data_IF_525657936799
#
_entry.id   IF_525657936799
#
_cell.length_a   1.000
_cell.length_b   1.000
_cell.length_c   1.000
_cell.angle_alpha   90.00
_cell.angle_beta   90.00
_cell.angle_gamma   90.00
#
_symmetry.space_group_name_H-M   'P 1'
#
loop_
_entity.id
_entity.type
_entity.pdbx_description
1 polymer ?
#
# COMPACT_ATOMS: atom_id res chain seq x y z
N UNK A 1 15.58 0.03 -10.58
CA UNK A 1 14.34 -0.01 -10.01
C UNK A 1 14.98 -0.12 -8.35
N UNK A 2 14.34 0.49 -7.58
CA UNK A 2 15.01 -0.03 -6.18
C UNK A 2 13.56 -0.53 -5.67
N UNK A 3 13.65 -1.97 -5.25
CA UNK A 3 12.65 -2.93 -4.80
C UNK A 3 12.57 -2.89 -2.97
N UNK A 4 11.30 -2.56 -3.19
CA UNK A 4 10.79 -1.93 -1.94
C UNK A 4 10.25 -3.66 -0.51
N UNK A 5 11.12 -4.03 0.30
CA UNK A 5 10.16 -5.27 0.88
C UNK A 5 8.60 -4.64 1.32
N UNK A 6 8.11 -5.16 1.17
CA UNK A 6 6.58 -5.39 1.56
C UNK A 6 5.87 -6.71 2.24
N UNK A 7 4.64 -6.45 2.78
CA UNK A 7 3.76 -7.49 3.66
C UNK A 7 2.41 -7.44 3.14
N UNK A 8 1.79 -8.08 2.23
CA UNK A 8 0.85 -8.30 1.93
C UNK A 8 -0.24 -9.19 3.19
N UNK A 9 -1.06 -8.71 3.59
CA UNK A 9 -2.30 -9.53 4.38
C UNK A 9 -3.67 -9.33 4.28
N UNK A 10 -4.22 -10.36 3.80
CA UNK A 10 -5.93 -10.30 3.94
C UNK A 10 -6.29 -10.90 5.12
N UNK A 11 -7.36 -10.13 5.41
CA UNK A 11 -8.28 -10.49 6.55
C UNK A 11 -10.20 -10.40 5.83
N UNK A 12 -11.01 -11.77 5.94
CA UNK A 12 -10.27 -13.04 6.05
C UNK A 12 -9.33 -13.65 5.41
N UNK A 13 -8.30 -14.40 5.85
CA UNK A 13 -7.71 -15.37 5.15
C UNK A 13 -8.02 -15.93 3.97
N UNK A 14 -8.87 -15.84 4.15
CA UNK A 14 -9.93 -16.90 2.41
C UNK A 14 -10.95 -16.47 2.53
N UNK A 15 -11.40 -15.22 1.81
CA UNK A 15 -12.55 -14.53 2.04
C UNK A 15 -13.58 -15.32 0.49
N UNK A 16 -14.78 -15.47 1.21
CA UNK A 16 -15.44 -16.46 0.61
C UNK A 16 -16.31 -15.89 -0.42
N UNK A 17 -16.90 -16.35 -1.79
CA UNK A 17 -17.73 -15.22 -2.56
C UNK A 17 -18.87 -14.65 -1.46
N UNK A 18 -19.11 -13.55 -2.59
CA UNK A 18 -20.28 -12.56 -2.11
C UNK A 18 -19.32 -11.72 -0.57
N UNK A 19 -18.65 -12.07 -0.28
CA UNK A 19 -17.64 -11.75 1.03
C UNK A 19 -17.15 -10.38 0.77
N UNK A 20 -17.00 -9.20 1.78
CA UNK A 20 -16.00 -8.09 1.72
C UNK A 20 -14.77 -8.66 2.48
N UNK A 21 -13.52 -8.72 1.80
CA UNK A 21 -12.08 -8.63 2.30
C UNK A 21 -11.12 -7.32 2.54
N UNK A 22 -10.68 -7.09 3.56
CA UNK A 22 -9.60 -5.98 3.86
C UNK A 22 -8.15 -6.74 3.47
N UNK A 23 -7.75 -5.76 2.15
CA UNK A 23 -6.03 -6.33 1.83
C UNK A 23 -5.57 -4.57 2.66
N UNK A 24 -4.54 -5.47 3.26
CA UNK A 24 -3.24 -4.33 3.98
C UNK A 24 -1.95 -4.91 3.38
N UNK A 25 -1.45 -3.72 3.15
CA UNK A 25 0.13 -3.21 2.30
C UNK A 25 0.50 -2.81 2.99
N UNK A 26 2.16 -3.74 4.18
CA UNK A 26 2.66 -3.07 5.20
C UNK A 26 4.26 -2.80 4.04
N UNK A 27 4.39 -1.56 3.69
CA UNK A 27 5.57 -1.04 2.55
C UNK A 27 6.58 -0.73 3.56
N UNK A 28 7.97 -1.54 4.12
CA UNK A 28 9.47 -1.26 4.54
C UNK A 28 9.93 0.47 3.78
N UNK A 29 9.75 1.50 4.04
CA UNK A 29 9.83 2.34 3.41
C UNK A 29 10.28 3.71 4.95
N UNK A 30 11.41 4.39 4.40
CA UNK A 30 11.51 5.62 5.28
C UNK A 30 10.49 7.11 4.82
N UNK A 31 9.53 7.18 3.97
CA UNK A 31 9.21 8.09 3.65
C UNK A 31 9.47 9.63 4.20
N UNK A 32 10.72 9.71 3.55
CA UNK A 32 11.23 11.33 4.07
C UNK A 32 10.55 12.24 2.99
N UNK A 33 9.87 13.41 4.12
CA UNK A 33 9.49 14.60 3.63
C UNK A 33 10.59 15.29 2.90
N UNK A 34 11.54 15.36 2.96
CA UNK A 34 12.60 16.55 2.88
C UNK A 34 12.70 17.94 3.81
N UNK A 35 11.99 17.63 4.41
CA UNK A 35 12.04 18.94 5.86
C UNK A 35 12.87 18.44 6.99
N UNK A 36 13.73 17.12 6.86
CA UNK A 36 14.14 16.74 8.02
C UNK A 36 15.72 17.27 7.19
N UNK A 37 16.42 17.91 8.02
CA UNK A 37 17.51 18.65 7.81
C UNK A 37 18.72 17.50 7.14
N UNK A 38 19.23 17.50 6.10
CA UNK A 38 20.30 16.38 4.90
C UNK A 38 19.53 15.52 4.75
N UNK A 39 17.72 15.27 4.35
CA UNK A 39 17.38 14.61 4.12
C UNK A 39 16.66 15.15 2.64
N UNK A 40 16.38 14.23 1.87
CA UNK A 40 16.27 14.30 0.69
C UNK A 40 14.91 13.76 -0.02
N UNK A 41 13.68 14.48 -0.45
CA UNK A 41 12.41 13.60 -0.60
C UNK A 41 12.40 12.71 -0.96
N UNK A 42 12.14 11.49 -0.24
CA UNK A 42 11.52 10.22 -0.97
C UNK A 42 10.96 9.56 -0.06
N UNK A 43 9.81 9.43 -1.17
CA UNK A 43 8.32 8.95 -0.41
C UNK A 43 7.57 8.12 -1.86
N UNK A 44 6.51 6.93 -0.83
CA UNK A 44 5.74 6.26 -2.30
C UNK A 44 4.58 7.52 -3.00
N UNK A 45 4.54 7.57 -3.23
CA UNK A 45 3.64 8.18 -4.63
C UNK A 45 2.61 7.73 -4.68
N UNK A 46 2.31 6.45 -5.31
CA UNK A 46 1.71 5.70 -5.85
C UNK A 46 1.22 4.11 -5.81
N UNK A 47 0.40 3.49 -5.29
CA UNK A 47 0.23 2.00 -4.95
C UNK A 47 -1.19 1.47 -5.75
N UNK A 48 -0.95 0.45 -6.57
CA UNK A 48 -2.27 0.32 -7.11
C UNK A 48 -2.15 -1.34 -7.10
N UNK A 49 -3.10 -1.45 -6.84
CA UNK A 49 -3.73 -2.72 -6.28
C UNK A 49 -4.10 -3.77 -7.66
N UNK A 50 -3.61 -5.14 -8.07
CA UNK A 50 -4.32 -5.73 -8.96
C UNK A 50 -4.39 -6.72 -8.61
N UNK A 51 -5.69 -7.26 -9.13
CA UNK A 51 -6.26 -8.90 -8.59
C UNK A 51 -6.87 -9.60 -10.10
N UNK A 52 -6.22 -10.60 -10.31
CA UNK A 52 -6.09 -11.24 -11.91
C UNK A 52 -5.71 -10.45 -12.90
N UNK A 53 -4.78 -9.66 -12.71
CA UNK A 53 -4.35 -8.48 -13.77
C UNK A 53 -5.04 -7.39 -14.09
N UNK A 54 -6.12 -7.83 -13.26
CA UNK A 54 -7.17 -5.98 -13.22
C UNK A 54 -6.61 -5.43 -12.15
N UNK A 55 -6.55 -3.73 -12.25
CA UNK A 55 -6.84 -2.70 -11.64
C UNK A 55 -7.84 -2.61 -10.88
N UNK A 56 -7.88 -2.83 -9.58
CA UNK A 56 -8.86 -2.48 -8.39
C UNK A 56 -9.13 -1.40 -7.64
N UNK A 57 -7.56 -1.12 -7.63
CA UNK A 57 -7.53 0.24 -6.98
C UNK A 57 -6.36 0.79 -7.10
N UNK A 58 -6.19 2.49 -6.98
CA UNK A 58 -4.87 2.94 -6.75
C UNK A 58 -4.95 3.87 -5.57
N UNK A 59 -4.10 4.03 -4.98
CA UNK A 59 -3.90 5.22 -3.86
C UNK A 59 -2.79 6.05 -4.29
N UNK A 60 -3.15 7.47 -4.33
CA UNK A 60 -1.86 8.30 -4.47
C UNK A 60 -1.58 8.89 -2.93
N UNK A 61 -0.77 9.08 -2.63
CA UNK A 61 -0.04 9.06 -1.33
C UNK A 61 1.00 10.23 -1.57
N UNK A 62 1.04 10.87 -0.51
CA UNK A 62 1.58 12.46 -0.20
C UNK A 62 2.92 11.87 0.78
N UNK A 63 3.95 13.19 0.81
CA UNK A 63 5.28 12.84 1.04
C UNK A 63 4.99 13.05 2.78
N UNK A 64 3.61 13.77 3.13
CA UNK A 64 3.81 13.79 4.60
C UNK A 64 3.37 12.37 5.48
N UNK A 65 3.12 11.02 4.42
CA UNK A 65 2.76 9.84 5.13
C UNK A 65 3.94 9.11 6.33
N UNK A 66 3.59 8.85 6.88
CA UNK A 66 4.61 7.95 8.17
C UNK A 66 5.62 7.04 7.66
N UNK A 67 6.61 6.99 7.88
CA UNK A 67 7.56 5.80 8.14
C UNK A 67 6.75 4.38 8.10
N UNK A 68 7.13 3.54 7.29
CA UNK A 68 6.66 1.56 7.02
C UNK A 68 4.68 2.29 6.61
N UNK A 69 4.04 2.65 5.76
CA UNK A 69 3.13 3.46 5.58
C UNK A 69 2.65 1.50 5.43
N UNK A 70 1.02 1.67 6.09
CA UNK A 70 0.21 0.55 6.18
C UNK A 70 -0.92 1.34 5.11
N UNK A 71 -0.92 0.26 3.89
CA UNK A 71 -2.14 0.71 2.52
C UNK A 71 -3.31 -0.58 3.02
N UNK A 72 -4.37 0.01 3.24
CA UNK A 72 -5.72 -0.74 2.84
C UNK A 72 -6.83 -0.21 2.12
N UNK A 73 -7.12 -1.60 1.25
CA UNK A 73 -8.06 -1.05 0.31
C UNK A 73 -8.74 -2.23 0.64
N UNK A 74 -10.99 -2.20 0.89
CA UNK A 74 -11.85 -2.97 0.92
C UNK A 74 -11.71 -3.72 -0.57
N UNK A 75 -11.84 -4.69 -0.82
CA UNK A 75 -12.70 -5.38 -2.01
C UNK A 75 -13.74 -6.51 -1.44
N UNK A 76 -14.88 -6.44 -2.87
CA UNK A 76 -15.74 -7.48 -2.70
C UNK A 76 -15.27 -8.79 -3.47
N UNK A 77 -15.41 -9.40 -3.27
CA UNK A 77 -15.35 -10.98 -3.77
C UNK A 77 -16.38 -11.53 -4.54
N UNK A 78 -16.53 -11.74 -5.67
CA UNK A 78 -17.97 -12.40 -6.37
C UNK A 78 -17.42 -13.47 -6.67
#
# INVERSE_FOLDING_TARGET
>A
MKKIKAIVKTKPKKPKAGSVAKISLLAKHPMHTGLAKGKKINYINEIKFYFDGTLISTIKSYETISQNPLYSVKMKFN
#
